data_IF_679971195739
#
_entry.id   IF_679971195739
#
_cell.length_a   1.000
_cell.length_b   1.000
_cell.length_c   1.000
_cell.angle_alpha   90.00
_cell.angle_beta   90.00
_cell.angle_gamma   90.00
#
_symmetry.space_group_name_H-M   'P 1'
#
loop_
_entity.id
_entity.type
_entity.pdbx_description
1 polymer ?
#
# COMPACT_ATOMS: atom_id res chain seq x y z
N UNK A 1 -3.63 -26.75 46.59
CA UNK A 1 -3.91 -26.74 45.11
C UNK A 1 -4.99 -25.79 44.42
N UNK A 2 -4.44 -24.27 44.60
CA UNK A 2 -5.56 -23.83 43.13
C UNK A 2 -5.48 -24.52 41.74
N UNK A 3 -6.54 -24.74 41.85
CA UNK A 3 -6.80 -25.43 40.56
C UNK A 3 -7.19 -23.95 39.20
N UNK A 4 -5.94 -23.71 38.49
CA UNK A 4 -5.82 -23.19 37.26
C UNK A 4 -7.14 -22.87 36.29
N UNK A 5 -7.69 -22.11 35.93
CA UNK A 5 -9.03 -22.00 35.33
C UNK A 5 -8.25 -22.67 33.92
N UNK A 6 -9.17 -23.79 33.47
CA UNK A 6 -9.19 -24.55 32.53
C UNK A 6 -9.40 -22.92 30.76
N UNK A 7 -8.00 -22.83 30.61
CA UNK A 7 -8.34 -22.11 29.06
C UNK A 7 -8.26 -22.99 28.31
N UNK A 8 -8.96 -22.60 27.50
CA UNK A 8 -10.10 -23.25 26.65
C UNK A 8 -9.30 -24.13 25.65
N UNK A 9 -9.50 -25.80 25.78
CA UNK A 9 -8.70 -26.91 25.30
C UNK A 9 -8.89 -26.73 24.03
N UNK A 10 -10.00 -26.09 23.17
CA UNK A 10 -9.99 -26.38 21.83
C UNK A 10 -10.26 -25.04 21.13
N UNK A 11 -9.34 -24.85 19.48
CA UNK A 11 -9.69 -23.99 18.84
C UNK A 11 -10.23 -23.65 18.16
N UNK A 12 -11.95 -23.63 18.07
CA UNK A 12 -13.18 -24.31 17.62
C UNK A 12 -13.42 -25.30 17.44
N UNK A 13 -12.68 -26.07 16.26
CA UNK A 13 -12.63 -27.80 15.79
C UNK A 13 -11.58 -28.34 15.80
N UNK A 14 -10.42 -27.94 16.30
CA UNK A 14 -9.26 -28.74 16.94
C UNK A 14 -8.35 -28.35 18.30
N UNK A 15 -7.50 -29.16 18.28
CA UNK A 15 -6.65 -29.53 19.65
C UNK A 15 -5.74 -28.34 19.90
N UNK A 16 -5.76 -27.54 21.01
CA UNK A 16 -4.16 -26.76 21.10
C UNK A 16 -3.40 -27.69 21.48
N UNK A 17 -1.61 -27.41 21.05
CA UNK A 17 -0.83 -28.08 21.54
C UNK A 17 0.27 -27.20 22.08
N UNK A 18 1.14 -27.85 22.77
CA UNK A 18 1.87 -26.74 23.60
C UNK A 18 2.91 -26.97 22.83
N UNK A 19 3.59 -25.64 22.69
CA UNK A 19 4.56 -25.66 21.70
C UNK A 19 5.94 -26.27 23.02
N UNK A 20 6.63 -27.09 22.30
CA UNK A 20 7.76 -27.65 23.38
C UNK A 20 9.37 -27.06 22.99
N UNK A 21 10.03 -26.66 24.29
CA UNK A 21 11.26 -26.17 24.03
C UNK A 21 11.96 -27.20 24.33
N UNK A 22 13.41 -27.12 24.49
CA UNK A 22 14.65 -27.81 24.71
C UNK A 22 15.17 -26.70 26.33
N UNK A 23 15.07 -27.87 27.38
CA UNK A 23 16.05 -27.36 28.04
C UNK A 23 17.05 -28.12 28.86
N UNK A 24 18.26 -28.07 28.74
CA UNK A 24 19.42 -29.32 29.05
C UNK A 24 19.00 -30.18 28.59
N UNK A 25 18.67 -30.71 27.29
CA UNK A 25 18.00 -32.00 26.42
C UNK A 25 16.73 -32.53 27.02
N UNK A 26 15.99 -31.95 27.92
CA UNK A 26 14.72 -32.17 27.90
C UNK A 26 13.80 -31.66 27.40
N UNK A 27 12.86 -31.84 26.99
CA UNK A 27 11.38 -31.56 26.24
C UNK A 27 10.50 -31.09 26.95
N UNK A 28 10.05 -29.92 27.27
CA UNK A 28 9.57 -29.15 28.48
C UNK A 28 8.35 -28.24 27.69
N UNK A 29 6.86 -28.57 28.15
CA UNK A 29 5.94 -27.71 27.70
C UNK A 29 6.19 -26.09 27.77
N UNK A 30 5.90 -25.35 26.94
CA UNK A 30 5.86 -23.88 26.83
C UNK A 30 4.90 -23.30 27.57
N UNK A 31 4.81 -22.01 27.72
CA UNK A 31 3.34 -21.14 27.81
C UNK A 31 2.59 -21.23 26.94
N UNK A 32 3.65 -21.07 25.22
CA UNK A 32 3.06 -21.16 23.85
C UNK A 32 2.05 -22.16 23.47
N UNK A 33 1.01 -22.20 23.00
CA UNK A 33 0.36 -23.54 22.12
C UNK A 33 -0.27 -23.02 20.60
N UNK A 34 0.13 -24.24 19.76
CA UNK A 34 -0.46 -23.84 18.33
C UNK A 34 -1.30 -24.89 17.96
N UNK A 35 -2.69 -24.25 17.55
CA UNK A 35 -3.24 -25.66 16.60
C UNK A 35 -2.58 -26.00 15.17
N UNK A 36 -2.57 -27.05 15.14
CA UNK A 36 -2.10 -27.56 13.75
C UNK A 36 -2.51 -27.49 12.52
N UNK A 37 -4.00 -27.44 13.10
CA UNK A 37 -4.53 -27.41 11.25
C UNK A 37 -5.10 -25.83 11.07
N UNK A 38 -5.25 -24.97 11.90
CA UNK A 38 -5.79 -23.54 11.69
C UNK A 38 -4.17 -22.68 11.67
N UNK A 39 -3.02 -22.82 11.59
CA UNK A 39 -1.94 -22.45 12.32
C UNK A 39 -2.02 -21.47 12.97
N UNK A 40 -2.94 -21.32 13.99
CA UNK A 40 -2.62 -20.34 14.88
C UNK A 40 -2.17 -20.35 16.65
N UNK A 41 -1.11 -19.44 16.77
CA UNK A 41 -0.72 -19.35 18.03
C UNK A 41 -1.36 -18.61 18.67
N UNK A 42 -1.44 -19.36 20.30
CA UNK A 42 -2.33 -18.59 21.53
C UNK A 42 -0.90 -18.15 22.24
N UNK A 43 -0.87 -17.06 22.78
CA UNK A 43 -0.10 -16.42 23.61
C UNK A 43 -0.92 -15.36 24.90
N UNK A 44 -1.02 -16.71 25.61
CA UNK A 44 -1.84 -16.36 26.81
C UNK A 44 -3.43 -16.64 26.29
N UNK A 45 -4.29 -15.59 26.78
CA UNK A 45 -5.65 -15.68 26.12
C UNK A 45 -5.81 -15.00 24.70
N UNK A 46 -5.37 -14.45 24.09
CA UNK A 46 -5.01 -14.01 22.67
C UNK A 46 -4.35 -15.10 21.84
N UNK A 47 -5.10 -15.35 20.58
CA UNK A 47 -4.63 -15.89 19.38
C UNK A 47 -4.17 -14.99 17.90
N UNK A 48 -2.58 -15.22 18.00
CA UNK A 48 -2.19 -14.44 16.73
C UNK A 48 -2.13 -16.03 15.45
N UNK A 49 -2.37 -15.63 14.18
CA UNK A 49 -2.69 -16.22 13.12
C UNK A 49 -1.25 -16.40 12.57
N UNK A 50 -0.55 -17.65 12.47
CA UNK A 50 1.13 -17.14 12.00
C UNK A 50 0.75 -17.85 10.68
N UNK A 51 0.97 -17.62 9.63
CA UNK A 51 0.77 -17.92 8.46
C UNK A 51 2.38 -17.72 7.38
N UNK A 52 2.60 -18.32 6.63
CA UNK A 52 3.75 -18.16 5.83
C UNK A 52 4.48 -16.85 5.45
N UNK A 53 3.24 -15.86 4.85
CA UNK A 53 3.53 -14.76 4.77
C UNK A 53 2.64 -13.59 5.18
N UNK A 54 1.76 -13.38 5.91
CA UNK A 54 1.28 -12.93 7.21
C UNK A 54 1.23 -13.74 9.13
N UNK A 55 1.35 -12.49 9.41
CA UNK A 55 0.66 -12.31 11.27
C UNK A 55 -0.38 -11.42 10.84
N UNK A 56 -1.38 -11.77 10.97
CA UNK A 56 -3.02 -11.03 11.37
C UNK A 56 -2.86 -11.08 13.04
N UNK A 57 -2.91 -9.32 13.13
CA UNK A 57 -3.12 -8.96 14.72
C UNK A 57 -4.21 -8.28 14.84
N UNK A 58 -5.18 -8.99 14.37
CA UNK A 58 -6.84 -8.22 14.29
C UNK A 58 -6.70 -6.45 14.40
N UNK A 59 -7.42 -6.04 14.91
CA UNK A 59 -7.55 -4.82 15.14
C UNK A 59 -6.44 -4.31 16.13
N UNK A 60 -5.22 -5.10 16.65
CA UNK A 60 -4.34 -4.43 17.90
C UNK A 60 -3.34 -4.23 17.35
N UNK A 61 -2.54 -2.74 17.51
CA UNK A 61 -1.89 -2.17 17.38
C UNK A 61 -0.22 -2.80 17.44
N UNK A 62 0.42 -2.52 16.01
CA UNK A 62 1.78 -3.20 15.87
C UNK A 62 2.57 -2.14 16.70
N UNK A 63 2.78 -3.01 17.78
CA UNK A 63 3.63 -2.62 19.37
C UNK A 63 5.09 -2.96 19.52
N UNK A 64 6.12 -1.80 19.45
CA UNK A 64 7.71 -1.74 19.79
C UNK A 64 8.12 -2.75 18.32
N UNK A 65 7.69 -2.20 17.09
CA UNK A 65 8.65 -2.36 15.96
C UNK A 65 9.61 -1.20 16.14
N UNK A 66 11.15 -1.21 15.34
CA UNK A 66 11.57 -0.40 15.60
C UNK A 66 11.60 0.60 13.86
N UNK A 67 10.48 0.22 13.05
CA UNK A 67 9.81 1.18 12.10
C UNK A 67 8.96 0.03 11.50
N UNK A 68 8.30 0.46 10.65
CA UNK A 68 7.47 0.46 9.84
C UNK A 68 7.67 0.69 7.99
N UNK A 69 8.52 -0.65 7.77
CA UNK A 69 8.73 -0.18 6.16
C UNK A 69 7.93 -0.10 5.27
N UNK A 70 7.28 1.19 4.87
CA UNK A 70 6.35 1.52 3.90
C UNK A 70 6.85 2.09 2.53
N UNK A 71 8.28 2.04 2.42
CA UNK A 71 8.76 2.62 1.03
C UNK A 71 9.71 1.74 0.49
N UNK A 72 10.14 0.26 0.53
CA UNK A 72 10.73 -0.37 -0.03
C UNK A 72 10.39 0.11 -1.53
N UNK A 73 11.29 0.41 -2.96
CA UNK A 73 10.95 0.18 -4.05
C UNK A 73 10.41 -1.10 -4.51
N UNK A 74 9.45 -2.19 -4.88
CA UNK A 74 8.70 -3.49 -5.44
C UNK A 74 9.91 -3.98 -5.91
N UNK A 75 10.83 -5.13 -6.20
CA UNK A 75 10.96 -6.01 -7.12
C UNK A 75 10.74 -6.40 -8.26
N UNK A 76 9.61 -6.34 -8.02
CA UNK A 76 8.80 -6.60 -9.63
C UNK A 76 8.25 -5.58 -10.53
N UNK A 77 8.28 -5.79 -11.36
CA UNK A 77 7.49 -4.84 -12.25
C UNK A 77 6.18 -4.67 -12.14
N UNK A 78 5.72 -3.36 -12.90
CA UNK A 78 4.25 -3.07 -12.54
C UNK A 78 3.98 -3.19 -11.21
N UNK A 79 4.19 -2.78 -10.03
CA UNK A 79 4.02 -3.18 -8.57
C UNK A 79 4.58 -1.92 -8.02
N UNK A 80 3.51 -1.59 -6.78
CA UNK A 80 3.54 -0.83 -6.00
C UNK A 80 3.56 -1.22 -4.12
N UNK A 81 4.19 -0.18 -3.77
CA UNK A 81 4.31 -0.56 -1.89
C UNK A 81 3.81 0.81 -1.60
N UNK A 82 3.27 0.41 -0.04
CA UNK A 82 2.44 1.65 0.39
C UNK A 82 1.30 1.68 1.09
N UNK A 83 0.22 2.66 1.07
CA UNK A 83 -0.83 2.93 1.20
C UNK A 83 -1.68 2.52 0.12
N UNK A 84 -2.26 0.77 -0.14
CA UNK A 84 -2.89 1.03 -1.24
C UNK A 84 -4.01 0.69 -0.59
N UNK A 85 -5.31 0.99 -1.14
CA UNK A 85 -6.47 0.92 -0.37
C UNK A 85 -7.35 0.31 -2.27
N UNK A 86 -8.36 -0.53 -1.92
CA UNK A 86 -9.36 -0.71 -2.85
C UNK A 86 -10.54 0.23 -3.14
N UNK A 87 -11.06 0.98 -4.28
CA UNK A 87 -11.53 2.05 -4.48
C UNK A 87 -12.33 1.67 -5.98
N UNK A 88 -13.52 2.78 -6.06
CA UNK A 88 -14.61 2.20 -7.27
C UNK A 88 -13.64 3.05 -8.27
N UNK A 89 -13.14 2.77 -9.53
CA UNK A 89 -12.56 3.04 -10.58
C UNK A 89 -13.63 3.26 -11.71
N UNK A 90 -14.08 4.47 -12.27
CA UNK A 90 -14.97 4.94 -13.72
C UNK A 90 -13.96 4.20 -14.47
N UNK A 91 -13.12 4.86 -14.89
CA UNK A 91 -12.13 5.42 -15.65
C UNK A 91 -11.07 4.81 -15.75
N UNK A 92 -10.38 3.94 -16.23
CA UNK A 92 -8.82 3.75 -16.44
C UNK A 92 -8.36 2.56 -17.55
N UNK A 93 -7.93 3.29 -18.69
CA UNK A 93 -7.76 2.81 -19.99
C UNK A 93 -5.89 2.80 -19.99
N UNK A 94 -5.67 3.35 -19.22
CA UNK A 94 -3.96 3.60 -19.41
C UNK A 94 -3.27 2.72 -18.45
N UNK A 95 -4.32 1.85 -17.19
CA UNK A 95 -3.16 1.09 -17.01
C UNK A 95 -2.74 1.40 -15.51
N UNK A 96 -1.52 0.81 -14.99
CA UNK A 96 -0.49 0.86 -13.82
C UNK A 96 -0.18 2.67 -14.06
N UNK A 97 -0.07 3.58 -12.99
CA UNK A 97 0.61 4.66 -12.71
C UNK A 97 -0.45 5.70 -13.36
N UNK A 98 -1.53 5.09 -14.03
CA UNK A 98 -2.36 6.15 -14.28
C UNK A 98 -2.81 7.47 -13.08
N UNK A 99 -2.86 8.48 -13.01
CA UNK A 99 -3.34 9.62 -11.97
C UNK A 99 -4.25 9.53 -11.99
N UNK A 100 -5.00 9.72 -10.82
CA UNK A 100 -6.36 9.67 -10.44
C UNK A 100 -7.05 10.95 -9.92
N UNK A 101 -8.47 11.42 -10.25
CA UNK A 101 -9.13 12.43 -9.40
C UNK A 101 -10.59 12.06 -9.14
N UNK A 102 -10.54 12.29 -8.09
CA UNK A 102 -11.85 12.49 -6.79
C UNK A 102 -13.09 12.69 -7.93
N UNK A 103 -13.36 12.24 -8.67
CA UNK A 103 -14.67 12.68 -9.65
C UNK A 103 -16.55 12.94 -8.35
N UNK A 104 -17.11 13.74 -9.15
CA UNK A 104 -18.30 14.12 -7.73
C UNK A 104 -19.44 13.17 -7.45
N UNK A 105 -19.40 11.84 -8.18
CA UNK A 105 -19.95 10.41 -7.59
C UNK A 105 -19.42 9.93 -6.73
N UNK A 106 -17.79 10.07 -6.24
CA UNK A 106 -17.37 9.50 -5.04
C UNK A 106 -16.59 8.49 -5.79
N UNK A 107 -16.46 8.18 -7.05
CA UNK A 107 -15.73 7.28 -7.39
C UNK A 107 -14.11 8.64 -8.20
N UNK A 108 -13.39 7.25 -8.42
CA UNK A 108 -11.76 7.63 -8.95
C UNK A 108 -11.89 7.47 -10.51
N UNK A 109 -11.76 8.55 -11.38
CA UNK A 109 -11.68 8.68 -12.65
C UNK A 109 -9.93 9.07 -13.25
N UNK A 110 -9.42 8.92 -14.23
CA UNK A 110 -8.30 9.24 -14.99
C UNK A 110 -8.35 10.63 -14.92
N UNK A 111 -7.47 11.10 -14.47
CA UNK A 111 -6.49 12.56 -13.96
C UNK A 111 -5.94 13.42 -14.77
N UNK A 112 -6.27 14.59 -15.87
CA UNK A 112 -5.66 15.20 -16.41
C UNK A 112 -5.04 16.68 -15.93
N UNK A 113 -3.98 17.23 -16.43
CA UNK A 113 -3.39 18.73 -16.30
C UNK A 113 -3.93 19.74 -17.21
N UNK A 114 -5.36 19.03 -18.01
CA UNK A 114 -5.81 20.23 -19.26
C UNK A 114 -6.33 21.54 -18.74
N UNK A 115 -7.19 21.06 -17.16
CA UNK A 115 -8.11 21.57 -16.58
C UNK A 115 -8.43 21.26 -15.07
N UNK A 116 -9.07 22.14 -14.22
CA UNK A 116 -9.04 22.03 -12.91
C UNK A 116 -10.24 20.63 -12.70
N UNK A 117 -11.11 20.61 -13.79
CA UNK A 117 -12.04 19.63 -13.89
C UNK A 117 -11.43 18.13 -13.25
N UNK A 118 -10.71 17.81 -13.71
CA UNK A 118 -9.96 17.05 -13.31
C UNK A 118 -8.51 16.51 -12.36
N UNK A 119 -8.62 17.83 -11.80
CA UNK A 119 -7.53 17.65 -10.67
C UNK A 119 -8.34 18.06 -9.54
N UNK A 120 -7.57 17.92 -8.14
CA UNK A 120 -6.52 17.94 -8.24
C UNK A 120 -5.87 15.59 -8.21
N UNK A 121 -5.08 15.40 -8.54
CA UNK A 121 -4.67 14.10 -8.47
C UNK A 121 -4.33 13.52 -7.10
N UNK A 122 -5.33 12.60 -6.66
CA UNK A 122 -5.30 12.21 -5.33
C UNK A 122 -4.75 10.97 -5.09
N UNK A 123 -4.34 9.70 -6.18
CA UNK A 123 -4.62 8.67 -6.28
C UNK A 123 -3.70 7.99 -7.51
N UNK A 124 -2.83 6.99 -7.43
CA UNK A 124 -2.15 6.65 -8.73
C UNK A 124 -3.09 4.80 -8.75
N UNK A 125 -3.57 4.54 -10.07
CA UNK A 125 -4.09 3.22 -10.73
C UNK A 125 -2.64 2.25 -10.47
N UNK A 126 -3.10 1.29 -9.64
CA UNK A 126 -2.01 0.09 -9.41
C UNK A 126 -3.18 -0.66 -10.45
N UNK A 127 -4.04 -1.04 -10.78
CA UNK A 127 -4.49 -1.80 -11.37
C UNK A 127 -5.56 -1.24 -12.57
N UNK A 128 -5.46 -1.97 -13.84
CA UNK A 128 -6.24 -1.58 -15.01
C UNK A 128 -7.77 -1.80 -15.02
N UNK A 129 -8.58 -0.67 -16.13
CA UNK A 129 -9.93 -0.33 -15.92
C UNK A 129 -10.48 -0.62 -14.96
N UNK A 130 -12.19 -0.41 -14.96
CA UNK A 130 -13.33 0.37 -14.23
C UNK A 130 -14.17 -0.96 -13.33
N UNK A 131 -14.14 -0.61 -12.01
CA UNK A 131 -15.02 -1.05 -10.85
C UNK A 131 -14.07 -0.56 -9.64
N UNK A 132 -14.06 -1.96 -8.94
CA UNK A 132 -12.90 -2.35 -7.79
C UNK A 132 -11.54 -2.59 -7.85
N UNK A 133 -10.65 -1.36 -7.91
CA UNK A 133 -9.32 -1.53 -8.15
C UNK A 133 -8.86 -1.18 -7.29
N UNK A 134 -7.12 -1.36 -6.93
CA UNK A 134 -6.44 -1.22 -5.93
C UNK A 134 -5.76 0.12 -6.69
N UNK A 135 -5.64 1.10 -5.46
CA UNK A 135 -5.11 1.92 -6.14
C UNK A 135 -3.89 2.98 -4.79
N UNK A 136 -3.00 3.60 -5.04
CA UNK A 136 -1.97 4.21 -4.62
C UNK A 136 -1.87 5.27 -3.94
N UNK A 137 -2.41 5.41 -2.25
CA UNK A 137 -2.67 7.11 -2.25
C UNK A 137 -1.42 7.68 -1.35
N UNK A 138 -0.74 6.34 -1.64
CA UNK A 138 0.89 7.68 -1.15
C UNK A 138 2.05 6.35 -0.69
N UNK A 139 2.86 6.14 -1.61
CA UNK A 139 4.11 5.10 -1.59
C UNK A 139 5.44 5.23 -2.62
N UNK A 140 5.61 4.08 -3.37
CA UNK A 140 6.43 3.84 -3.94
C UNK A 140 5.86 3.13 -5.39
N UNK A 141 5.71 3.41 -6.61
CA UNK A 141 5.23 2.79 -7.34
C UNK A 141 6.53 2.76 -8.29
N UNK A 142 6.55 1.45 -9.18
CA UNK A 142 7.49 0.85 -10.01
C UNK A 142 7.03 0.21 -11.62
N UNK A 143 7.66 0.82 -12.50
CA UNK A 143 7.10 0.47 -13.99
C UNK A 143 8.42 0.06 -14.74
N UNK A 144 9.15 -0.66 -15.10
CA UNK A 144 10.05 -1.21 -15.81
C UNK A 144 9.98 -0.16 -17.49
N UNK A 145 9.00 -0.06 -17.71
CA UNK A 145 8.91 0.79 -19.44
C UNK A 145 8.64 2.24 -18.91
N UNK A 146 9.32 2.79 -17.81
CA UNK A 146 9.71 4.33 -17.95
C UNK A 146 11.02 4.54 -17.63
N UNK A 147 11.29 6.07 -17.39
CA UNK A 147 12.65 6.33 -17.85
C UNK A 147 12.60 7.71 -17.14
N UNK A 148 13.01 8.00 -15.59
CA UNK A 148 12.63 8.88 -14.99
C UNK A 148 14.20 9.78 -14.59
N UNK A 149 14.34 10.76 -14.36
CA UNK A 149 15.45 11.55 -14.40
C UNK A 149 15.24 11.98 -12.75
N UNK A 150 15.93 11.53 -12.55
CA UNK A 150 16.55 11.61 -11.05
C UNK A 150 17.13 13.26 -10.93
N UNK A 151 17.05 13.93 -9.35
CA UNK A 151 17.76 15.21 -8.77
C UNK A 151 16.79 16.42 -8.32
N UNK A 152 17.59 17.03 -7.97
CA UNK A 152 17.14 18.10 -6.90
C UNK A 152 16.09 19.09 -7.53
N UNK A 153 15.20 19.69 -6.94
CA UNK A 153 14.14 20.60 -7.38
C UNK A 153 13.22 19.57 -8.86
N UNK A 154 13.34 20.90 -9.96
CA UNK A 154 12.28 20.50 -10.97
C UNK A 154 12.64 19.06 -11.35
N UNK A 155 14.17 18.80 -11.23
CA UNK A 155 14.16 17.75 -12.86
C UNK A 155 14.15 16.38 -12.26
N UNK A 156 13.87 16.38 -10.92
CA UNK A 156 13.18 15.18 -10.17
C UNK A 156 12.15 14.90 -10.02
N UNK A 157 10.85 16.17 -9.79
CA UNK A 157 9.43 16.62 -10.38
C UNK A 157 9.07 15.24 -11.02
N UNK A 158 7.54 15.06 -10.42
CA UNK A 158 6.58 14.37 -11.37
C UNK A 158 5.42 14.89 -11.16
N UNK A 159 4.77 15.58 -12.15
CA UNK A 159 3.43 16.22 -12.56
C UNK A 159 2.23 15.12 -13.05
N UNK A 160 1.16 15.67 -13.05
CA UNK A 160 -0.08 15.46 -13.88
C UNK A 160 0.11 15.84 -15.32
N UNK A 161 0.23 14.70 -16.63
CA UNK A 161 0.56 15.38 -17.83
C UNK A 161 -0.88 15.89 -18.19
N UNK A 162 -1.02 16.81 -19.54
CA UNK A 162 -1.84 17.13 -20.37
C UNK A 162 -2.62 16.11 -21.08
N UNK A 163 -1.80 15.09 -21.27
CA UNK A 163 -2.61 13.90 -21.67
C UNK A 163 -3.21 12.77 -20.71
N UNK A 164 -4.43 12.60 -20.92
CA UNK A 164 -5.22 11.60 -19.77
C UNK A 164 -4.65 10.60 -19.13
N UNK A 165 -4.52 10.48 -18.00
CA UNK A 165 -4.04 9.52 -16.91
C UNK A 165 -2.50 9.05 -17.71
N UNK A 166 -1.64 9.91 -17.76
CA UNK A 166 -0.71 9.92 -18.19
C UNK A 166 0.42 11.17 -16.92
N UNK A 167 1.52 10.92 -16.86
CA UNK A 167 2.32 11.28 -15.96
C UNK A 167 3.63 12.00 -16.94
N UNK A 168 4.20 12.98 -16.09
CA UNK A 168 5.83 14.07 -17.07
C UNK A 168 6.44 14.52 -15.61
N UNK A 169 7.54 14.47 -16.39
CA UNK A 169 8.70 15.71 -15.83
C UNK A 169 8.35 16.92 -16.22
N UNK A 170 8.08 17.41 -17.44
CA UNK A 170 7.67 18.54 -17.43
C UNK A 170 6.56 19.07 -17.04
N UNK A 171 6.73 20.35 -16.83
CA UNK A 171 5.56 20.61 -15.64
C UNK A 171 4.59 21.63 -17.41
N UNK A 172 3.54 21.13 -16.73
CA UNK A 172 2.02 22.36 -18.10
C UNK A 172 2.47 23.58 -17.64
N UNK A 173 2.26 23.92 -18.81
CA UNK A 173 2.66 25.53 -19.58
C UNK A 173 1.53 26.39 -20.33
N UNK A 174 0.44 25.52 -20.26
CA UNK A 174 -0.22 26.02 -21.46
C UNK A 174 -1.64 27.04 -20.38
N UNK A 175 -2.15 28.00 -20.94
CA UNK A 175 -3.84 28.75 -20.42
C UNK A 175 -4.02 27.86 -19.72
N UNK A 176 -4.52 28.04 -18.55
CA UNK A 176 -5.80 27.16 -17.65
C UNK A 176 -4.81 25.62 -17.36
N UNK A 177 -3.84 25.14 -17.67
CA UNK A 177 -3.21 24.23 -17.61
C UNK A 177 -2.97 23.89 -15.79
N UNK A 178 -3.33 23.01 -14.80
CA UNK A 178 -2.95 22.13 -13.70
C UNK A 178 -1.34 22.20 -13.44
N UNK A 179 -0.71 22.61 -12.75
CA UNK A 179 0.56 22.34 -12.05
C UNK A 179 0.10 22.06 -10.84
N UNK A 180 0.22 20.45 -10.79
CA UNK A 180 0.10 19.43 -9.88
C UNK A 180 1.67 18.95 -9.46
N UNK A 181 2.47 19.19 -8.75
CA UNK A 181 3.55 17.78 -8.33
C UNK A 181 3.07 16.70 -7.53
N UNK A 182 3.10 15.21 -7.94
CA UNK A 182 2.62 14.49 -7.47
C UNK A 182 3.24 13.56 -6.87
N UNK A 183 4.82 13.67 -6.97
CA UNK A 183 5.95 12.84 -6.66
C UNK A 183 6.96 13.18 -6.91
N UNK A 184 7.88 12.11 -6.47
CA UNK A 184 9.57 12.26 -7.45
C UNK A 184 10.10 10.98 -7.77
N UNK A 185 10.91 11.20 -8.50
CA UNK A 185 11.63 9.48 -9.04
C UNK A 185 12.65 9.17 -7.94
N UNK A 186 12.62 8.34 -7.85
CA UNK A 186 13.62 7.78 -6.79
C UNK A 186 14.69 6.95 -7.56
N UNK A 187 14.18 6.34 -8.67
CA UNK A 187 15.29 5.93 -10.32
C UNK A 187 14.86 6.10 -10.95
N UNK A 188 15.14 5.76 -12.84
CA UNK A 188 14.48 5.55 -13.73
C UNK A 188 13.10 4.76 -13.84
N UNK A 189 13.00 4.04 -13.01
CA UNK A 189 11.89 3.08 -13.20
C UNK A 189 10.83 3.23 -12.18
N UNK A 190 11.07 3.88 -11.19
CA UNK A 190 10.54 3.89 -9.80
C UNK A 190 10.29 5.21 -9.22
N UNK A 191 9.07 5.94 -8.90
CA UNK A 191 8.78 7.20 -8.72
C UNK A 191 8.01 6.85 -6.78
N UNK A 192 8.41 8.01 -5.77
CA UNK A 192 7.68 7.84 -4.82
C UNK A 192 6.40 8.98 -5.15
N UNK A 193 4.84 8.46 -4.93
CA UNK A 193 3.94 9.12 -4.63
C UNK A 193 3.70 9.91 -3.38
N UNK A 194 3.46 11.26 -3.65
CA UNK A 194 2.95 11.81 -2.42
C UNK A 194 2.25 12.66 -2.91
N UNK A 195 0.99 12.94 -3.00
CA UNK A 195 0.65 14.00 -4.06
C UNK A 195 0.20 15.56 -3.31
N UNK A 196 0.87 16.58 -3.78
CA UNK A 196 0.04 17.51 -3.29
C UNK A 196 -1.26 17.93 -3.43
N UNK A 197 -2.33 18.37 -2.67
CA UNK A 197 -3.66 19.11 -2.43
C UNK A 197 -3.16 20.24 -2.96
N UNK A 198 -2.47 20.85 -2.69
CA UNK A 198 -2.20 22.12 -3.56
C UNK A 198 -1.78 21.85 -4.83
N UNK A 199 -2.49 22.61 -6.04
CA UNK A 199 -2.15 23.09 -6.99
C UNK A 199 -2.39 24.42 -7.52
N UNK A 200 -1.24 25.09 -8.81
CA UNK A 200 -1.46 25.97 -9.70
C UNK A 200 -2.10 25.79 -10.71
N UNK A 201 -2.64 26.67 -11.30
CA UNK A 201 -3.31 26.94 -12.86
C UNK A 201 -2.61 28.10 -13.46
N UNK A 202 -1.80 27.99 -14.50
CA UNK A 202 -1.44 28.33 -15.39
C UNK A 202 -2.49 29.56 -16.09
N UNK A 203 -1.84 31.03 -15.89
CA UNK A 203 -2.78 31.86 -16.17
C UNK A 203 -2.44 32.76 -17.49
#
# INVERSE_FOLDING_TARGET
>A
MKKRKKEQEECGTHHWIPLLGSDKKKTVPTSLFTCLGCGDLKVGTQTIKISRYRLDMGELPINSVAGIKLMNPPSADNSASGLIITATVDTNDQGIGAPLYMASNGNLSTASATSNATSPCVALAVDAGAGAKRILLHGVLRADAWNWTIGPGDSGLIYVSTATGALSQVQPSGTDEVIQPIGWALSADAMYFAPSILYLTHV
#
